data_IF_594230777549
#
_entry.id   IF_594230777549
#
_cell.length_a   1.000
_cell.length_b   1.000
_cell.length_c   1.000
_cell.angle_alpha   90.00
_cell.angle_beta   90.00
_cell.angle_gamma   90.00
#
_symmetry.space_group_name_H-M   'P 1'
#
loop_
_entity.id
_entity.type
_entity.pdbx_description
1 polymer ?
#
# COMPACT_ATOMS: atom_id res chain seq x y z
N UNK A 1 -24.28 42.55 14.78
CA UNK A 1 -24.36 41.34 15.94
C UNK A 1 -26.14 40.76 14.97
N UNK A 2 -25.70 40.00 14.68
CA UNK A 2 -27.28 39.61 13.64
C UNK A 2 -26.74 39.36 12.26
N UNK A 3 -26.13 38.69 11.83
CA UNK A 3 -26.80 37.94 10.30
C UNK A 3 -25.60 36.57 9.65
N UNK A 4 -25.71 35.98 10.41
CA UNK A 4 -24.77 34.53 10.08
C UNK A 4 -25.47 33.51 10.63
N UNK A 5 -26.80 32.96 10.29
CA UNK A 5 -27.48 31.60 10.51
C UNK A 5 -28.40 30.91 9.63
N UNK A 6 -28.04 30.97 8.38
CA UNK A 6 -28.95 30.51 7.51
C UNK A 6 -28.45 29.66 6.11
N UNK A 7 -27.30 29.57 6.71
CA UNK A 7 -26.80 28.95 4.90
C UNK A 7 -25.93 27.12 5.32
N UNK A 8 -26.89 26.66 6.40
CA UNK A 8 -26.34 25.36 6.49
C UNK A 8 -27.24 24.04 6.42
N UNK A 9 -28.63 24.72 5.84
CA UNK A 9 -29.67 23.98 5.35
C UNK A 9 -29.98 23.87 3.95
N UNK A 10 -29.17 23.44 3.41
CA UNK A 10 -29.66 22.49 1.59
C UNK A 10 -28.42 21.88 1.17
N UNK A 11 -28.22 20.74 1.14
CA UNK A 11 -27.82 19.82 0.43
C UNK A 11 -27.55 17.96 0.89
N UNK A 12 -29.13 18.29 1.60
CA UNK A 12 -29.13 16.63 1.52
C UNK A 12 -30.86 16.00 0.86
N UNK A 13 -29.93 15.65 -0.45
CA UNK A 13 -31.47 15.16 -1.40
C UNK A 13 -30.69 15.19 -3.04
N UNK A 14 -30.19 13.64 -3.07
CA UNK A 14 -30.41 13.51 -4.40
C UNK A 14 -28.83 12.63 -4.67
N UNK A 15 -29.51 11.09 -4.20
CA UNK A 15 -28.24 10.10 -4.96
C UNK A 15 -28.81 8.90 -4.55
N UNK A 16 -30.11 8.52 -4.65
CA UNK A 16 -30.69 7.29 -4.92
C UNK A 16 -31.20 6.79 -6.09
N UNK A 17 -30.52 6.29 -7.05
CA UNK A 17 -30.83 5.79 -8.52
C UNK A 17 -29.74 5.39 -9.36
N UNK A 18 -28.60 4.05 -8.72
CA UNK A 18 -28.24 3.74 -9.99
C UNK A 18 -28.00 2.21 -9.62
N UNK A 19 -28.54 1.46 -8.96
CA UNK A 19 -28.63 0.19 -8.58
C UNK A 19 -29.43 -0.56 -8.95
N UNK A 20 -30.30 -0.55 -10.35
CA UNK A 20 -31.13 -1.24 -10.59
C UNK A 20 -30.92 -1.37 -12.22
N UNK A 21 -30.49 -2.42 -12.99
CA UNK A 21 -30.66 -2.36 -14.53
C UNK A 21 -29.29 -3.35 -14.54
N UNK A 22 -29.96 -4.87 -14.47
CA UNK A 22 -28.71 -6.13 -15.54
C UNK A 22 -28.32 -7.28 -14.48
N UNK A 23 -29.73 -7.70 -14.42
CA UNK A 23 -29.67 -9.39 -14.47
C UNK A 23 -30.71 -9.93 -15.11
N UNK A 24 -30.59 -10.16 -16.77
CA UNK A 24 -31.36 -10.92 -16.64
C UNK A 24 -30.11 -12.06 -18.05
N UNK A 25 -30.30 -13.32 -18.32
CA UNK A 25 -30.09 -13.85 -19.42
C UNK A 25 -28.71 -14.81 -19.21
N UNK A 26 -29.12 -15.84 -18.34
CA UNK A 26 -29.22 -17.16 -19.03
C UNK A 26 -29.46 -18.38 -18.15
N UNK A 27 -30.16 -19.26 -17.57
CA UNK A 27 -30.50 -20.73 -17.43
C UNK A 27 -30.16 -21.70 -18.77
N UNK A 28 -29.95 -22.70 -18.44
CA UNK A 28 -29.96 -24.10 -19.35
C UNK A 28 -29.07 -24.87 -19.87
N UNK A 29 -28.02 -26.29 -20.00
CA UNK A 29 -29.10 -27.26 -19.12
C UNK A 29 -28.20 -28.25 -18.54
N UNK A 30 -28.47 -28.92 -17.33
CA UNK A 30 -28.58 -30.60 -17.82
C UNK A 30 -27.45 -31.36 -18.25
N UNK A 31 -27.06 -32.66 -17.95
CA UNK A 31 -27.51 -33.66 -17.33
C UNK A 31 -26.37 -34.49 -16.61
N UNK A 32 -26.66 -35.17 -15.71
CA UNK A 32 -26.69 -36.69 -14.67
C UNK A 32 -25.77 -37.93 -14.81
N UNK A 33 -25.63 -38.75 -13.87
CA UNK A 33 -25.00 -39.37 -13.37
C UNK A 33 -23.53 -40.10 -13.08
N UNK A 34 -23.30 -40.38 -11.97
CA UNK A 34 -23.52 -41.66 -11.30
C UNK A 34 -22.17 -42.78 -11.62
N UNK A 35 -21.51 -43.45 -10.65
CA UNK A 35 -20.51 -44.09 -10.30
C UNK A 35 -19.38 -44.20 -9.61
N UNK A 36 -19.64 -45.36 -8.70
CA UNK A 36 -19.16 -45.54 -7.84
C UNK A 36 -17.28 -46.33 -7.74
N UNK A 37 -16.61 -46.25 -6.92
CA UNK A 37 -15.38 -46.68 -7.31
C UNK A 37 -14.09 -46.52 -6.35
N UNK A 38 -14.18 -47.28 -5.33
CA UNK A 38 -13.30 -47.99 -3.81
C UNK A 38 -11.82 -47.50 -4.28
N UNK A 39 -10.95 -47.22 -3.05
CA UNK A 39 -9.51 -47.42 -2.43
C UNK A 39 -8.44 -48.28 -3.54
N UNK A 40 -7.69 -47.70 -3.41
CA UNK A 40 -6.36 -48.55 -2.13
C UNK A 40 -4.74 -48.07 -2.67
N UNK A 41 -4.41 -47.61 -1.10
CA UNK A 41 -3.22 -47.45 -1.27
C UNK A 41 -1.61 -48.62 -1.27
N UNK A 42 -1.08 -48.47 -1.64
CA UNK A 42 0.24 -49.10 -1.88
C UNK A 42 1.25 -48.07 -2.08
N UNK A 43 2.29 -47.75 -1.09
CA UNK A 43 3.42 -47.79 -0.99
C UNK A 43 4.73 -48.61 -0.92
N UNK A 44 5.32 -48.24 -2.40
CA UNK A 44 6.44 -48.57 -2.08
C UNK A 44 8.08 -48.30 -2.59
N UNK A 45 9.35 -48.03 -1.89
CA UNK A 45 10.13 -46.36 -2.58
C UNK A 45 11.48 -47.40 -3.67
N UNK A 46 11.82 -46.63 -4.35
CA UNK A 46 13.06 -47.05 -5.45
C UNK A 46 13.64 -45.69 -5.86
N UNK A 47 15.04 -45.39 -5.40
CA UNK A 47 15.87 -44.62 -6.09
C UNK A 47 16.13 -43.79 -7.37
N UNK A 48 16.83 -42.81 -7.61
CA UNK A 48 17.01 -42.02 -8.17
C UNK A 48 18.04 -41.83 -9.65
N UNK A 49 18.66 -41.45 -10.48
CA UNK A 49 18.57 -39.72 -10.68
C UNK A 49 18.33 -39.39 -11.82
N UNK A 50 18.72 -37.26 -11.67
CA UNK A 50 18.92 -36.27 -12.37
C UNK A 50 18.33 -36.60 -13.70
N UNK A 51 17.45 -35.16 -13.88
CA UNK A 51 17.93 -34.19 -14.92
C UNK A 51 17.19 -32.79 -15.11
N UNK A 52 18.03 -31.57 -14.53
CA UNK A 52 17.51 -29.94 -15.39
C UNK A 52 16.35 -30.20 -15.65
N UNK A 53 15.15 -29.14 -15.35
CA UNK A 53 14.14 -28.58 -16.08
C UNK A 53 14.16 -27.15 -15.37
N UNK A 54 14.66 -26.04 -15.51
CA UNK A 54 14.56 -24.71 -15.62
C UNK A 54 13.49 -24.00 -15.61
N UNK A 55 12.57 -23.84 -14.44
CA UNK A 55 11.14 -22.84 -14.55
C UNK A 55 11.80 -21.92 -13.63
N UNK A 56 12.12 -20.64 -14.54
CA UNK A 56 12.76 -19.56 -13.87
C UNK A 56 10.83 -18.78 -14.57
N UNK A 57 10.64 -18.59 -12.79
CA UNK A 57 9.31 -17.59 -12.99
C UNK A 57 9.53 -16.36 -13.48
N UNK A 58 9.10 -15.78 -14.56
CA UNK A 58 9.19 -14.49 -14.62
C UNK A 58 8.32 -13.61 -13.54
N UNK A 59 9.51 -12.90 -12.81
CA UNK A 59 9.47 -11.37 -12.52
C UNK A 59 8.46 -10.50 -13.21
N UNK A 60 7.24 -10.36 -12.73
CA UNK A 60 6.29 -9.19 -13.15
C UNK A 60 7.68 -7.94 -12.68
N UNK A 61 8.21 -7.19 -13.69
CA UNK A 61 8.75 -5.82 -13.35
C UNK A 61 8.17 -5.00 -14.20
N UNK A 62 6.96 -4.32 -13.43
CA UNK A 62 6.31 -3.43 -13.57
C UNK A 62 7.12 -2.18 -14.08
N UNK A 63 7.08 -1.84 -15.13
CA UNK A 63 7.82 -0.28 -15.57
C UNK A 63 8.70 0.49 -14.59
N UNK A 64 9.62 0.62 -14.18
CA UNK A 64 10.50 1.71 -13.37
C UNK A 64 10.55 2.96 -14.85
N UNK A 65 10.34 4.48 -14.41
CA UNK A 65 10.30 5.49 -15.13
C UNK A 65 12.06 5.55 -14.87
N UNK A 66 12.75 5.58 -15.60
CA UNK A 66 14.06 5.40 -15.46
C UNK A 66 14.33 7.27 -15.16
N UNK A 67 14.83 7.70 -14.07
CA UNK A 67 15.30 9.13 -13.60
C UNK A 67 14.73 9.82 -12.50
N UNK A 68 13.31 9.44 -11.73
CA UNK A 68 13.07 9.58 -10.50
C UNK A 68 13.83 9.47 -9.01
N UNK A 69 13.34 9.38 -8.32
CA UNK A 69 13.55 9.48 -6.96
C UNK A 69 13.72 7.78 -6.99
N UNK A 70 14.03 6.88 -6.26
CA UNK A 70 14.06 5.86 -6.01
C UNK A 70 13.17 5.50 -4.58
N UNK A 71 11.89 5.12 -4.95
CA UNK A 71 11.43 4.52 -3.69
C UNK A 71 10.94 2.62 -3.62
N UNK A 72 10.85 2.70 -2.47
CA UNK A 72 10.71 1.03 -2.20
C UNK A 72 9.53 0.77 -1.38
N UNK A 73 8.75 0.48 -1.97
CA UNK A 73 7.21 0.13 -1.67
C UNK A 73 7.07 -1.03 -0.44
N UNK A 74 7.71 -1.15 0.61
CA UNK A 74 7.16 -3.03 0.88
C UNK A 74 6.36 -2.91 1.83
N UNK A 75 5.57 -4.30 1.73
CA UNK A 75 4.47 -4.91 1.85
C UNK A 75 4.28 -5.96 3.31
N UNK A 76 3.59 -5.57 4.04
CA UNK A 76 3.46 -7.00 5.14
C UNK A 76 1.66 -7.26 4.98
N UNK A 77 1.57 -8.17 4.16
CA UNK A 77 0.25 -8.90 4.11
C UNK A 77 -0.51 -10.37 3.90
N UNK A 78 -1.84 -10.33 4.54
CA UNK A 78 -1.92 -12.02 4.30
C UNK A 78 -2.86 -11.73 3.96
N UNK A 79 -3.63 -11.53 3.36
CA UNK A 79 -5.07 -11.21 2.32
C UNK A 79 -5.52 -10.51 1.31
N UNK A 80 -3.83 -9.98 1.26
CA UNK A 80 -3.68 -9.34 -0.24
C UNK A 80 -4.04 -7.57 0.06
N UNK A 81 -4.77 -7.22 1.00
CA UNK A 81 -4.95 -5.60 1.10
C UNK A 81 -3.72 -4.92 0.90
N UNK A 82 -2.86 -5.09 1.84
CA UNK A 82 -1.91 -3.83 1.87
C UNK A 82 -0.42 -4.31 0.58
N UNK A 83 -1.03 -5.49 -0.10
CA UNK A 83 -0.13 -5.68 -1.46
C UNK A 83 -0.72 -4.76 -2.33
N UNK A 84 -2.26 -5.02 -2.52
CA UNK A 84 -3.10 -4.21 -3.46
C UNK A 84 -2.83 -2.48 -3.47
N UNK A 85 -2.38 -2.14 -2.22
CA UNK A 85 -2.27 -0.58 -2.11
C UNK A 85 -0.93 0.07 -1.75
N UNK A 86 0.13 -1.23 -1.97
CA UNK A 86 1.84 -1.04 -2.51
C UNK A 86 1.68 -0.93 -3.71
N UNK A 87 0.54 -1.68 -4.61
CA UNK A 87 1.35 -1.79 -6.15
C UNK A 87 0.15 -0.39 -6.57
N UNK A 88 -1.16 0.03 -5.82
CA UNK A 88 -1.15 0.94 -6.65
C UNK A 88 -0.30 2.50 -6.21
N UNK A 89 0.17 2.26 -4.88
CA UNK A 89 0.87 3.11 -4.59
C UNK A 89 2.23 3.74 -5.48
N UNK A 90 2.88 2.40 -6.01
CA UNK A 90 4.31 2.62 -6.65
C UNK A 90 3.45 2.74 -8.23
N UNK A 91 2.22 2.42 -8.63
CA UNK A 91 1.87 2.60 -9.96
C UNK A 91 1.59 4.33 -9.85
N UNK A 92 1.13 4.97 -9.37
CA UNK A 92 0.71 6.47 -9.15
C UNK A 92 1.97 7.36 -8.81
N UNK A 93 2.95 6.56 -8.10
CA UNK A 93 4.04 7.52 -7.72
C UNK A 93 5.19 7.89 -9.60
N UNK A 94 5.06 6.66 -10.20
CA UNK A 94 5.60 6.32 -11.67
C UNK A 94 4.83 7.48 -12.19
N UNK A 95 3.58 7.51 -12.45
CA UNK A 95 2.97 9.05 -12.91
C UNK A 95 3.16 9.92 -12.48
N UNK A 96 3.62 10.30 -11.12
CA UNK A 96 4.35 11.80 -10.45
C UNK A 96 5.85 11.62 -10.65
N UNK A 97 6.27 11.21 -11.72
CA UNK A 97 7.69 11.08 -11.70
C UNK A 97 8.87 10.14 -10.93
N UNK A 98 8.37 9.99 -9.47
CA UNK A 98 8.93 9.03 -8.64
C UNK A 98 9.55 7.50 -9.61
N UNK A 99 10.29 6.91 -8.96
CA UNK A 99 10.86 5.47 -9.77
C UNK A 99 10.37 4.62 -8.99
N UNK A 100 9.52 4.34 -8.02
CA UNK A 100 8.08 3.33 -7.04
C UNK A 100 8.36 1.66 -7.87
N UNK A 101 8.81 0.65 -6.84
CA UNK A 101 8.37 -0.05 -7.16
C UNK A 101 7.66 -1.21 -5.66
N UNK A 102 6.56 -1.99 -5.61
CA UNK A 102 6.01 -3.01 -4.62
C UNK A 102 6.77 -3.84 -4.64
N UNK A 103 7.60 -4.05 -3.13
CA UNK A 103 8.31 -5.19 -2.70
C UNK A 103 7.45 -6.29 -1.76
N UNK A 104 7.50 -7.61 -2.16
CA UNK A 104 7.29 -8.39 -0.95
C UNK A 104 8.37 -8.66 0.34
N UNK A 105 8.13 -8.08 1.78
CA UNK A 105 8.92 -8.47 2.43
C UNK A 105 9.59 -9.61 2.64
N UNK A 106 9.24 -10.45 2.09
CA UNK A 106 9.42 -12.34 2.20
C UNK A 106 11.25 -12.15 1.51
N UNK A 107 11.86 -12.66 2.47
CA UNK A 107 13.77 -13.36 1.84
C UNK A 107 13.81 -11.92 1.22
N UNK A 108 13.92 -10.71 1.40
CA UNK A 108 14.94 -9.41 1.42
C UNK A 108 16.16 -9.69 2.16
N UNK A 109 16.93 -9.09 1.56
CA UNK A 109 18.49 -8.78 2.47
C UNK A 109 18.10 -7.70 3.26
N UNK A 110 17.41 -7.26 4.42
CA UNK A 110 17.48 -6.47 4.71
C UNK A 110 18.81 -5.99 4.99
N UNK A 111 19.59 -6.54 5.76
CA UNK A 111 21.18 -6.07 6.31
C UNK A 111 21.91 -5.12 4.96
N UNK A 112 21.56 -5.44 3.98
CA UNK A 112 22.30 -4.58 2.92
C UNK A 112 21.17 -3.58 2.44
N UNK A 113 19.86 -4.04 2.69
CA UNK A 113 19.07 -2.95 1.50
C UNK A 113 18.19 -2.00 2.19
N UNK A 114 18.26 -1.72 3.30
CA UNK A 114 17.57 -0.63 3.72
C UNK A 114 18.35 1.01 4.02
N UNK A 115 19.91 0.87 4.35
CA UNK A 115 20.15 1.96 4.83
C UNK A 115 20.49 2.70 3.66
N UNK A 116 20.40 3.97 3.85
CA UNK A 116 20.58 4.97 2.65
C UNK A 116 19.27 5.01 1.74
N UNK A 117 18.37 4.55 1.78
CA UNK A 117 17.06 3.94 0.54
C UNK A 117 15.99 5.13 1.13
N UNK A 118 15.12 5.19 0.18
CA UNK A 118 13.79 5.60 0.33
C UNK A 118 12.53 4.15 0.56
N UNK A 119 11.95 4.62 1.67
CA UNK A 119 11.50 3.26 2.09
C UNK A 119 9.79 3.37 2.58
N UNK A 120 8.90 3.07 1.80
CA UNK A 120 7.33 3.36 2.53
C UNK A 120 7.06 1.71 2.90
N UNK A 121 6.66 1.33 4.21
CA UNK A 121 6.47 0.36 4.80
C UNK A 121 4.20 0.15 4.79
N UNK A 122 3.91 -0.82 4.05
CA UNK A 122 2.25 -1.07 4.47
C UNK A 122 2.21 -1.78 4.80
N UNK A 123 1.91 -2.30 6.34
CA UNK A 123 2.19 -3.44 7.30
C UNK A 123 0.74 -3.28 8.09
N UNK A 124 0.25 -5.22 7.45
CA UNK A 124 -0.85 -5.17 8.49
C UNK A 124 -0.77 -6.10 9.44
N UNK A 125 -1.48 -5.98 11.10
CA UNK A 125 -1.24 -6.50 11.53
C UNK A 125 -2.39 -7.66 12.04
N UNK A 126 -1.63 -9.02 12.04
CA UNK A 126 -2.21 -10.59 12.09
C UNK A 126 -2.58 -10.75 13.60
N UNK A 127 -3.43 -11.78 13.71
CA UNK A 127 -3.82 -12.28 14.96
C UNK A 127 -3.96 -11.49 16.33
N UNK A 128 -2.63 -12.27 16.70
CA UNK A 128 -3.21 -10.98 18.76
C UNK A 128 -1.92 -10.30 18.38
N UNK A 129 -2.34 -8.77 17.49
CA UNK A 129 -0.96 -8.12 17.11
C UNK A 129 0.54 -8.75 16.21
N UNK A 130 0.46 -9.69 16.23
CA UNK A 130 1.23 -10.22 15.07
C UNK A 130 1.67 -9.81 13.97
N UNK A 131 3.05 -9.72 13.27
CA UNK A 131 3.38 -9.92 12.20
C UNK A 131 2.72 -10.74 10.92
N UNK A 132 2.37 -10.28 9.72
CA UNK A 132 1.86 -10.92 8.76
C UNK A 132 2.72 -12.28 8.30
N UNK A 133 2.71 -12.94 7.91
CA UNK A 133 3.85 -13.98 7.61
C UNK A 133 4.79 -13.68 6.57
N UNK A 134 4.70 -13.22 5.67
CA UNK A 134 5.74 -12.45 4.87
C UNK A 134 6.56 -11.31 5.55
N UNK A 135 6.23 -10.36 6.77
CA UNK A 135 6.56 -9.45 7.56
C UNK A 135 7.47 -9.77 8.38
N UNK A 136 7.22 -10.94 9.22
CA UNK A 136 8.18 -11.52 10.24
C UNK A 136 9.44 -11.78 10.02
N UNK A 137 10.16 -12.43 9.29
CA UNK A 137 11.62 -12.07 9.37
C UNK A 137 12.11 -10.21 9.29
N UNK A 138 11.38 -9.40 8.43
CA UNK A 138 11.66 -7.75 8.82
C UNK A 138 11.58 -7.83 10.13
N UNK A 139 10.11 -7.62 10.82
CA UNK A 139 10.07 -7.42 12.11
C UNK A 139 11.10 -7.35 12.98
N UNK A 140 11.20 -9.21 12.99
CA UNK A 140 12.32 -9.81 13.90
C UNK A 140 13.80 -8.84 13.78
N UNK A 141 14.15 -8.95 12.29
CA UNK A 141 14.76 -7.94 12.35
C UNK A 141 15.10 -6.49 12.78
N UNK A 142 14.37 -5.70 12.29
CA UNK A 142 14.50 -4.25 12.56
C UNK A 142 14.25 -4.21 14.52
N UNK A 143 13.87 -5.63 15.38
CA UNK A 143 13.11 -5.23 16.45
C UNK A 143 14.63 -5.86 17.29
N UNK A 144 15.55 -7.19 16.87
CA UNK A 144 15.93 -7.74 17.93
C UNK A 144 17.46 -7.32 16.73
N UNK A 145 17.57 -7.76 15.83
CA UNK A 145 19.24 -7.82 14.98
C UNK A 145 19.51 -6.74 14.38
N UNK A 146 18.60 -5.41 14.14
CA UNK A 146 19.12 -4.38 13.64
C UNK A 146 19.98 -3.65 14.39
N UNK A 147 21.62 -3.16 14.58
CA UNK A 147 21.98 -2.03 15.49
C UNK A 147 21.73 -0.95 15.16
N UNK A 148 22.18 0.17 16.18
CA UNK A 148 22.18 1.66 16.09
C UNK A 148 22.43 1.98 14.85
N UNK A 149 21.86 3.00 14.21
CA UNK A 149 22.07 3.78 12.85
C UNK A 149 21.82 2.73 11.42
N UNK A 150 21.16 1.29 11.85
CA UNK A 150 20.85 0.84 10.47
C UNK A 150 20.52 1.17 9.66
N UNK A 151 19.41 1.82 10.16
CA UNK A 151 18.69 2.82 8.96
C UNK A 151 18.70 4.43 8.90
N UNK A 152 20.43 4.70 9.52
CA UNK A 152 21.01 6.05 9.03
C UNK A 152 21.11 6.19 7.30
N UNK A 153 20.25 7.30 7.30
CA UNK A 153 20.35 7.97 5.86
C UNK A 153 19.16 7.52 5.29
N UNK A 154 18.42 6.71 5.96
CA UNK A 154 17.14 6.31 5.04
C UNK A 154 16.01 7.00 5.72
N UNK A 155 14.65 7.59 4.34
CA UNK A 155 13.63 8.00 4.79
C UNK A 155 12.49 7.29 4.67
N UNK A 156 11.80 7.37 5.37
CA UNK A 156 10.81 6.21 5.69
C UNK A 156 9.34 6.81 5.41
N UNK A 157 8.07 6.39 5.60
CA UNK A 157 6.94 6.45 6.03
C UNK A 157 6.53 5.17 6.50
N UNK A 158 5.07 5.42 6.87
CA UNK A 158 4.73 3.76 7.30
C UNK A 158 2.60 4.14 7.25
N UNK A 159 2.38 3.39 6.87
CA UNK A 159 1.05 2.62 7.03
C UNK A 159 0.31 1.78 7.20
N UNK A 160 -0.76 1.81 8.56
CA UNK A 160 -0.70 0.48 9.06
C UNK A 160 -2.17 0.08 8.99
N UNK A 161 -2.27 -0.91 8.38
CA UNK A 161 -3.73 -1.74 7.96
C UNK A 161 -3.81 -2.21 9.66
N UNK A 162 -5.31 -1.90 9.97
CA UNK A 162 -5.73 -2.80 11.39
C UNK A 162 -7.20 -2.93 11.21
N UNK A 163 -7.76 -2.95 12.37
CA UNK A 163 -9.31 -3.29 12.47
C UNK A 163 -9.41 -2.89 14.42
N UNK A 164 -10.10 -1.72 14.67
CA UNK A 164 -10.24 -1.56 15.63
C UNK A 164 -11.18 -2.27 17.03
N UNK A 165 -11.75 -3.42 16.25
CA UNK A 165 -12.20 -4.40 16.93
C UNK A 165 -11.31 -5.03 17.58
N UNK A 166 -10.47 -5.38 17.21
CA UNK A 166 -9.61 -5.70 17.75
C UNK A 166 -8.10 -5.28 19.25
N UNK A 167 -7.70 -6.17 20.00
CA UNK A 167 -7.81 -5.01 21.26
C UNK A 167 -6.12 -4.61 20.63
N UNK A 168 -5.47 -5.42 19.98
CA UNK A 168 -4.03 -4.71 19.08
C UNK A 168 -3.94 -3.99 17.87
N UNK A 169 -5.05 -3.18 17.84
CA UNK A 169 -5.37 -2.04 16.97
C UNK A 169 -3.84 -1.61 16.17
N UNK A 170 -4.08 -1.98 14.72
CA UNK A 170 -2.45 -1.64 14.40
C UNK A 170 -0.85 -1.43 15.07
N UNK A 171 -0.87 -2.72 15.94
CA UNK A 171 0.21 -2.70 16.56
C UNK A 171 1.53 -2.80 15.45
N UNK A 172 1.38 -3.67 14.58
CA UNK A 172 2.55 -3.54 13.84
C UNK A 172 2.77 -2.13 12.98
N UNK A 173 1.89 -1.75 12.64
CA UNK A 173 2.08 -0.26 11.95
C UNK A 173 3.20 0.90 13.01
N UNK A 174 2.49 0.80 14.48
CA UNK A 174 3.01 1.53 15.62
C UNK A 174 4.62 0.86 15.53
N UNK A 175 4.79 -0.27 15.58
CA UNK A 175 6.03 -1.30 15.59
C UNK A 175 7.04 -0.51 14.45
N UNK A 176 6.77 -1.01 13.42
CA UNK A 176 7.64 -0.32 12.35
C UNK A 176 7.82 1.27 12.05
N UNK A 177 7.19 1.60 12.33
CA UNK A 177 6.94 3.44 12.58
C UNK A 177 8.27 3.55 13.96
N UNK A 178 8.09 3.19 14.91
CA UNK A 178 9.17 3.41 15.73
C UNK A 178 10.54 2.78 15.49
N UNK A 179 10.27 1.76 15.19
CA UNK A 179 11.33 0.80 15.07
C UNK A 179 12.36 1.64 14.12
N UNK A 180 11.79 2.27 12.74
CA UNK A 180 12.72 2.77 11.70
C UNK A 180 13.49 4.15 12.29
N UNK A 181 12.32 4.71 13.54
CA UNK A 181 13.32 5.61 14.12
C UNK A 181 13.90 5.33 15.00
N UNK A 182 13.84 4.34 15.75
CA UNK A 182 14.88 4.34 16.64
C UNK A 182 16.44 3.97 15.91
N UNK A 183 16.22 3.52 15.16
CA UNK A 183 17.16 2.47 14.14
C UNK A 183 17.81 4.16 13.34
N UNK A 184 17.46 4.93 13.48
CA UNK A 184 18.19 6.49 12.82
C UNK A 184 17.53 6.54 10.93
N UNK A 185 16.50 5.89 10.96
CA UNK A 185 15.56 6.95 9.90
C UNK A 185 14.88 7.88 10.16
N UNK A 186 14.57 8.77 8.91
CA UNK A 186 14.34 9.94 9.03
C UNK A 186 12.59 9.58 8.47
N UNK A 187 11.73 10.15 9.45
CA UNK A 187 10.14 10.03 8.83
C UNK A 187 9.94 10.82 7.90
N UNK A 188 9.28 10.97 6.72
CA UNK A 188 9.25 11.53 5.91
C UNK A 188 7.48 12.14 6.47
N UNK A 189 6.89 11.32 6.05
CA UNK A 189 5.22 11.90 6.54
C UNK A 189 4.60 10.50 7.68
N UNK A 190 3.76 11.68 8.89
CA UNK A 190 3.33 10.90 9.94
C UNK A 190 2.93 9.57 9.80
N UNK A 191 2.92 8.50 10.61
CA UNK A 191 2.43 7.26 11.18
C UNK A 191 0.42 6.99 10.45
N UNK A 192 0.34 6.35 9.23
CA UNK A 192 -1.11 5.88 8.92
C UNK A 192 -1.84 5.09 9.86
N UNK A 193 -3.13 5.56 10.06
CA UNK A 193 -3.86 4.05 10.88
C UNK A 193 -5.10 3.73 10.27
N UNK A 194 -4.62 2.99 8.83
CA UNK A 194 -5.92 2.15 8.63
C UNK A 194 -6.77 1.13 9.24
N UNK A 195 -8.49 1.23 9.35
CA UNK A 195 -9.16 0.72 10.16
C UNK A 195 -10.30 0.24 9.13
N UNK A 196 -9.48 -1.14 9.31
CA UNK A 196 -10.68 -2.44 8.57
C UNK A 196 -12.12 -2.36 9.27
N UNK A 197 -12.46 -2.15 10.26
CA UNK A 197 -13.79 -1.81 10.69
C UNK A 197 -14.41 -0.83 10.26
N UNK A 198 -14.08 0.31 9.71
CA UNK A 198 -14.64 1.52 8.56
C UNK A 198 -14.39 1.11 7.28
N UNK A 199 -13.99 2.20 6.86
CA UNK A 199 -13.43 2.16 5.20
C UNK A 199 -11.78 2.74 5.35
N UNK A 200 -10.90 1.41 5.35
CA UNK A 200 -9.62 1.20 5.11
C UNK A 200 -9.22 2.00 4.12
N UNK A 201 -9.89 1.40 3.21
CA UNK A 201 -9.69 2.35 1.72
C UNK A 201 -9.91 3.78 2.01
N UNK A 202 -10.71 4.69 2.25
CA UNK A 202 -10.91 5.92 2.70
C UNK A 202 -9.48 6.48 3.61
N UNK A 203 -8.91 5.75 4.50
CA UNK A 203 -8.52 5.64 5.88
C UNK A 203 -6.70 5.60 4.64
N UNK A 204 -6.69 4.71 3.85
CA UNK A 204 -5.46 4.71 2.95
C UNK A 204 -5.27 6.33 1.96
N UNK A 205 -6.50 6.66 1.49
CA UNK A 205 -6.61 7.77 0.25
C UNK A 205 -6.60 8.84 0.98
N UNK A 206 -6.93 9.02 2.22
CA UNK A 206 -6.66 10.33 3.31
C UNK A 206 -5.38 10.28 3.41
N UNK A 207 -4.44 9.21 3.75
CA UNK A 207 -3.21 9.25 4.12
C UNK A 207 -2.12 9.60 3.11
N UNK A 208 -2.45 8.93 1.70
CA UNK A 208 -1.68 9.06 0.29
C UNK A 208 -2.13 10.28 0.04
N UNK A 209 -3.54 11.29 -0.17
CA UNK A 209 -3.44 12.08 -0.42
C UNK A 209 -2.40 13.34 0.03
N UNK A 210 -1.95 13.29 1.75
CA UNK A 210 -1.20 14.17 2.24
C UNK A 210 0.09 13.34 1.99
N UNK A 211 0.46 12.17 1.61
CA UNK A 211 2.14 11.68 1.40
C UNK A 211 2.35 12.41 0.29
N UNK A 212 1.97 12.60 -0.46
CA UNK A 212 2.02 13.25 -2.10
C UNK A 212 3.14 14.33 -1.95
N UNK A 213 2.50 15.40 -1.29
CA UNK A 213 3.27 16.79 -1.15
C UNK A 213 4.39 16.51 -0.04
N UNK A 214 4.45 15.57 0.54
CA UNK A 214 5.81 15.60 1.69
C UNK A 214 7.01 14.91 1.15
N UNK A 215 6.61 13.81 -0.10
CA UNK A 215 7.49 12.78 -0.60
C UNK A 215 8.07 14.25 -1.68
N UNK A 216 7.22 14.87 -2.33
CA UNK A 216 7.76 16.29 -2.99
C UNK A 216 8.49 17.57 -2.32
N UNK A 217 8.52 17.38 -1.17
CA UNK A 217 9.27 18.35 -0.69
C UNK A 217 10.93 17.31 -0.38
N UNK A 218 10.55 16.24 0.19
CA UNK A 218 11.61 15.03 0.68
C UNK A 218 12.69 14.96 -0.18
N UNK A 219 11.96 15.09 -1.86
CA UNK A 219 12.97 14.40 -2.74
C UNK A 219 12.81 15.98 -3.64
N UNK A 220 12.88 17.33 -3.48
CA UNK A 220 12.70 18.18 -4.24
C UNK A 220 12.20 18.29 -5.57
N UNK A 221 11.24 17.48 -6.26
CA UNK A 221 10.24 17.10 -7.21
C UNK A 221 9.93 18.72 -6.72
N UNK A 222 9.87 19.44 -8.00
CA UNK A 222 8.50 20.36 -8.23
C UNK A 222 7.16 19.93 -8.78
N UNK A 223 6.06 19.89 -7.71
CA UNK A 223 4.70 19.62 -8.63
C UNK A 223 4.25 20.88 -9.40
N UNK A 224 4.43 20.16 -10.52
CA UNK A 224 4.41 21.66 -11.48
C UNK A 224 2.86 21.38 -11.59
N UNK A 225 2.33 22.73 -11.28
CA UNK A 225 1.40 22.82 -11.89
C UNK A 225 0.03 22.29 -12.94
N UNK A 226 0.71 21.94 -13.72
CA UNK A 226 -0.09 21.26 -14.90
C UNK A 226 -0.14 19.89 -14.48
N UNK A 227 0.52 19.43 -13.50
CA UNK A 227 0.45 18.28 -12.93
C UNK A 227 -0.70 17.97 -12.76
N UNK A 228 -1.64 18.82 -11.51
CA UNK A 228 -2.33 18.73 -10.66
C UNK A 228 -3.65 19.13 -11.74
N UNK A 229 -3.26 19.54 -12.88
CA UNK A 229 -4.77 19.61 -13.65
C UNK A 229 -5.08 18.97 -14.44
N UNK A 230 -4.39 17.68 -14.50
CA UNK A 230 -4.88 16.63 -15.58
C UNK A 230 -5.57 15.03 -14.96
N UNK A 231 -5.52 15.15 -12.84
CA UNK A 231 -6.26 13.85 -12.45
C UNK A 231 -6.65 14.62 -11.17
N UNK A 232 -7.77 15.39 -12.06
CA UNK A 232 -9.20 15.40 -11.47
C UNK A 232 -9.33 16.55 -9.75
N UNK A 233 -8.81 17.30 -9.88
CA UNK A 233 -9.33 17.99 -8.82
C UNK A 233 -9.63 19.67 -9.55
N UNK A 234 -10.82 19.97 -10.26
CA UNK A 234 -11.24 21.22 -10.71
C UNK A 234 -11.51 21.89 -9.12
N UNK A 235 -10.29 22.72 -8.95
CA UNK A 235 -10.19 24.06 -8.16
C UNK A 235 -9.97 25.46 -8.92
N UNK A 236 -11.22 25.54 -8.52
CA UNK A 236 -11.67 27.02 -10.26
C UNK A 236 -11.06 28.39 -9.57
N UNK A 237 -9.63 28.44 -9.97
CA UNK A 237 -9.23 29.41 -9.07
C UNK A 237 -9.30 30.84 -9.84
N UNK A 238 -9.94 31.41 -9.38
CA UNK A 238 -10.25 33.12 -9.86
C UNK A 238 -8.69 33.72 -9.47
N UNK A 239 -8.01 34.05 -10.87
CA UNK A 239 -6.76 35.07 -10.60
C UNK A 239 -7.48 36.57 -10.17
N UNK A 240 -6.92 36.57 -9.24
CA UNK A 240 -6.10 38.09 -8.78
C UNK A 240 -4.97 38.55 -8.60
N UNK A 241 -3.69 38.50 -9.24
CA UNK A 241 -2.43 38.78 -9.04
C UNK A 241 -2.10 39.19 -10.38
N UNK A 242 -2.82 40.62 -10.78
CA UNK A 242 -1.94 41.33 -11.83
C UNK A 242 -2.41 42.75 -11.58
N UNK A 243 -2.13 43.58 -11.03
CA UNK A 243 -2.70 44.95 -10.96
C UNK A 243 -1.46 45.91 -10.32
N UNK A 244 -0.48 45.61 -11.10
CA UNK A 244 0.74 47.05 -10.50
C UNK A 244 1.06 47.03 -12.09
N UNK A 245 1.42 48.14 -12.34
CA UNK A 245 2.21 48.91 -13.41
C UNK A 245 1.17 49.03 -14.79
N UNK A 246 0.85 49.83 -15.46
CA UNK A 246 1.38 51.56 -15.22
C UNK A 246 -0.35 52.40 -15.81
#
# INVERSE_FOLDING_TARGET
LETAAWLCAAAAATGLAAWAVMEDGKRQGQETAAGAGSITISSTPGSLPDKAGRGRSKKEETAATDGGPKVEVYFGSQTGTAEEFAKALALEGAGRGYSMKAVDMRGMDFRQGLRGTNAIFLVATYGDGDPTDNAKECYKWLREEAGDGALEGTRFAVFGLGNTLYEKYNTMGKHFDHDCERLGGQRIFDLGLGDDDGSIQDDFDTWKDQLWPALGEAFGLEVSAESLMTHGVQYRLTAAYFATEE
#
